data_IF_129163378993
#
_entry.id   IF_129163378993
#
_cell.length_a   1.000
_cell.length_b   1.000
_cell.length_c   1.000
_cell.angle_alpha   90.00
_cell.angle_beta   90.00
_cell.angle_gamma   90.00
#
_symmetry.space_group_name_H-M   'P 1'
#
loop_
_entity.id
_entity.type
_entity.pdbx_description
1 polymer ?
#
# COMPACT_ATOMS: atom_id res chain seq x y z
N UNK A 1 5.89 15.15 -3.23
CA UNK A 1 4.41 14.80 -3.53
C UNK A 1 4.72 14.95 -5.08
N UNK A 2 4.45 14.17 -6.19
CA UNK A 2 4.44 14.41 -7.29
C UNK A 2 3.59 14.91 -8.61
N UNK A 3 2.26 14.59 -7.79
CA UNK A 3 1.22 15.20 -8.43
C UNK A 3 0.10 15.30 -7.36
N UNK A 4 -0.36 16.58 -7.00
CA UNK A 4 -1.90 17.04 -6.23
C UNK A 4 -2.37 17.20 -7.56
N UNK A 5 -3.17 16.25 -7.78
CA UNK A 5 -4.21 16.54 -8.97
C UNK A 5 -5.37 16.32 -8.56
N UNK A 6 -6.00 15.05 -7.47
CA UNK A 6 -7.50 15.14 -6.73
C UNK A 6 -7.24 14.52 -5.50
N UNK A 7 -7.56 15.38 -4.44
CA UNK A 7 -7.92 15.16 -2.98
C UNK A 7 -9.01 14.32 -2.79
N UNK A 8 -9.48 13.21 -2.69
CA UNK A 8 -11.25 12.61 -2.49
C UNK A 8 -11.23 11.89 -0.87
N UNK A 9 -12.18 13.15 -0.75
CA UNK A 9 -12.83 12.71 0.99
C UNK A 9 -14.26 11.99 1.11
N UNK A 10 -14.21 11.19 2.16
CA UNK A 10 -15.66 10.54 2.67
C UNK A 10 -15.84 10.66 3.96
N UNK A 11 -16.75 10.00 4.79
CA UNK A 11 -17.26 9.56 5.26
C UNK A 11 -17.18 8.10 5.49
N UNK A 12 -16.66 7.11 6.45
CA UNK A 12 -16.70 6.07 6.70
C UNK A 12 -17.79 4.76 6.96
N UNK A 13 -18.96 5.68 7.46
CA UNK A 13 -20.36 5.27 7.39
C UNK A 13 -21.12 5.58 5.91
N UNK A 14 -20.45 6.22 4.38
CA UNK A 14 -21.34 6.25 3.26
C UNK A 14 -22.01 7.19 3.34
N UNK A 15 -22.14 8.39 3.77
CA UNK A 15 -22.76 9.09 3.93
C UNK A 15 -21.83 10.59 3.63
N UNK A 16 -22.78 11.46 2.51
CA UNK A 16 -22.60 12.71 2.38
C UNK A 16 -22.99 13.83 3.36
N UNK A 17 -22.19 14.21 4.37
CA UNK A 17 -22.89 14.51 5.55
C UNK A 17 -22.23 16.16 4.67
N UNK A 18 -22.63 17.17 5.97
CA UNK A 18 -22.80 18.46 6.16
C UNK A 18 -21.36 19.03 6.41
N UNK A 19 -20.63 18.13 7.36
CA UNK A 19 -19.13 18.24 7.80
C UNK A 19 -18.23 18.20 6.55
N UNK A 20 -18.80 16.70 5.67
CA UNK A 20 -17.52 16.20 4.20
C UNK A 20 -18.00 17.54 3.44
N UNK A 21 -19.30 18.13 3.80
CA UNK A 21 -19.65 19.35 2.45
C UNK A 21 -18.49 20.95 2.55
N UNK A 22 -18.74 21.41 4.18
CA UNK A 22 -17.92 22.05 4.74
C UNK A 22 -16.37 22.02 4.29
N UNK A 23 -15.96 20.98 5.23
CA UNK A 23 -14.29 20.86 4.29
C UNK A 23 -14.15 20.51 3.04
N UNK A 24 -14.98 19.85 2.29
CA UNK A 24 -14.59 20.17 0.91
C UNK A 24 -14.76 21.57 0.73
N UNK A 25 -15.87 22.40 0.68
CA UNK A 25 -15.63 23.64 0.27
C UNK A 25 -14.73 24.35 0.63
N UNK A 26 -14.09 24.25 1.53
CA UNK A 26 -13.07 24.77 2.44
C UNK A 26 -11.81 24.31 1.43
N UNK A 27 -11.52 22.84 1.58
CA UNK A 27 -10.30 22.73 0.95
C UNK A 27 -10.07 23.70 -0.87
N UNK A 28 -11.72 23.33 -1.02
CA UNK A 28 -11.91 24.02 -3.11
C UNK A 28 -11.24 25.63 -2.77
N UNK A 29 -11.48 25.92 -1.70
CA UNK A 29 -11.44 27.79 -1.66
C UNK A 29 -9.74 27.76 -1.31
N UNK A 30 -9.58 27.12 -0.77
CA UNK A 30 -7.73 26.62 -0.84
C UNK A 30 -6.98 26.58 -1.84
N UNK A 31 -7.49 26.70 -3.18
CA UNK A 31 -7.36 26.12 -4.43
C UNK A 31 -6.62 24.09 -4.45
N UNK A 32 -7.16 23.81 -3.63
CA UNK A 32 -7.00 22.16 -4.16
C UNK A 32 -8.39 21.71 -5.10
N UNK A 33 -7.89 21.01 -6.38
CA UNK A 33 -9.10 20.08 -6.27
C UNK A 33 -9.72 19.27 -5.32
N UNK A 34 -10.72 19.00 -5.01
CA UNK A 34 -11.38 18.37 -4.09
C UNK A 34 -12.83 17.36 -4.43
N UNK A 35 -13.14 15.84 -3.81
CA UNK A 35 -14.28 15.65 -4.18
C UNK A 35 -14.58 14.73 -2.87
N UNK A 36 -15.87 14.60 -2.99
CA UNK A 36 -16.37 13.88 -1.46
C UNK A 36 -17.24 12.80 -2.45
N UNK A 37 -16.62 11.88 -1.79
CA UNK A 37 -17.49 10.31 -1.91
C UNK A 37 -18.35 9.58 -1.21
N UNK A 38 -19.33 8.84 -1.50
CA UNK A 38 -20.28 8.08 -0.24
C UNK A 38 -19.65 6.82 -0.39
N UNK A 39 -18.90 6.04 -1.40
CA UNK A 39 -18.15 5.04 -0.60
C UNK A 39 -16.53 4.99 -1.03
N UNK A 40 -16.12 6.16 0.21
CA UNK A 40 -14.64 6.35 -0.06
C UNK A 40 -14.11 4.94 0.55
N UNK A 41 -15.43 3.49 1.12
CA UNK A 41 -14.22 2.38 1.75
C UNK A 41 -14.07 1.73 0.25
N UNK A 42 -14.23 1.44 -0.97
CA UNK A 42 -14.05 1.34 -2.24
C UNK A 42 -13.01 1.83 -2.43
N UNK A 43 -12.01 2.99 -2.42
CA UNK A 43 -11.39 3.82 -2.74
C UNK A 43 -10.27 3.25 -2.31
N UNK A 44 -10.53 3.32 -0.86
CA UNK A 44 -9.60 2.59 0.19
C UNK A 44 -8.84 1.86 -0.09
N UNK A 45 -9.95 0.44 -0.48
CA UNK A 45 -9.63 -1.08 -1.01
C UNK A 45 -8.89 -1.04 -2.00
N UNK A 46 -9.20 -0.09 -2.67
CA UNK A 46 -8.61 -0.79 -4.40
C UNK A 46 -6.93 -0.02 -4.31
N UNK A 47 -6.86 1.34 -3.61
CA UNK A 47 -5.71 1.43 -3.28
C UNK A 47 -4.98 0.91 -2.64
N UNK A 48 -5.55 0.06 -1.25
CA UNK A 48 -4.73 -1.17 -0.77
C UNK A 48 -3.80 -2.02 -1.69
N UNK A 49 -5.03 -2.66 -2.80
CA UNK A 49 -4.78 -3.67 -3.14
C UNK A 49 -3.53 -3.40 -3.95
N UNK A 50 -3.66 -2.26 -4.68
CA UNK A 50 -2.49 -2.19 -5.39
C UNK A 50 -1.23 -1.68 -4.39
N UNK A 51 -1.53 -0.73 -3.44
CA UNK A 51 -0.36 -1.39 -2.41
C UNK A 51 0.58 -2.28 -2.00
N UNK A 52 -0.52 -3.58 -1.72
CA UNK A 52 -0.02 -5.27 -1.27
C UNK A 52 0.23 -5.85 -2.59
N UNK A 53 0.09 -4.97 -3.67
CA UNK A 53 0.84 -6.07 -4.92
C UNK A 53 2.08 -5.66 -5.37
N UNK A 54 2.22 -4.41 -4.82
CA UNK A 54 3.83 -3.58 -5.53
C UNK A 54 4.79 -3.64 -4.54
N UNK A 55 4.41 -2.88 -3.05
CA UNK A 55 5.27 -2.25 -2.24
C UNK A 55 5.95 -3.79 -1.52
N UNK A 56 5.63 -4.34 -0.92
CA UNK A 56 6.62 -5.71 -0.40
C UNK A 56 7.51 -6.53 -1.39
N UNK A 57 6.60 -6.82 -2.74
CA UNK A 57 7.08 -7.68 -3.35
C UNK A 57 8.33 -6.55 -4.41
N UNK A 58 7.96 -5.94 -4.81
CA UNK A 58 9.18 -4.80 -5.56
C UNK A 58 10.37 -4.63 -4.44
N UNK A 59 10.34 -4.41 -3.46
CA UNK A 59 10.94 -4.41 -2.38
C UNK A 59 11.73 -5.58 -2.11
N UNK A 60 11.26 -6.59 -2.31
CA UNK A 60 11.79 -7.65 -1.81
C UNK A 60 12.79 -8.37 -2.73
N UNK A 61 12.47 -8.39 -3.99
CA UNK A 61 12.70 -8.48 -5.46
C UNK A 61 13.84 -7.41 -5.94
N UNK A 62 13.75 -6.29 -5.38
CA UNK A 62 14.23 -5.22 -5.81
C UNK A 62 14.16 -4.91 -7.08
N UNK A 63 13.06 -4.82 -7.84
CA UNK A 63 12.23 -4.29 -9.28
C UNK A 63 11.28 -3.47 -9.16
N UNK A 64 11.52 -2.35 -10.32
CA UNK A 64 10.35 -1.68 -10.73
C UNK A 64 9.26 -2.32 -10.39
N UNK A 65 8.21 -2.00 -10.86
CA UNK A 65 7.05 -2.32 -11.24
C UNK A 65 7.12 -3.08 -12.44
N UNK A 66 7.23 -2.35 -13.31
CA UNK A 66 7.39 -3.27 -14.79
C UNK A 66 7.91 -4.37 -14.68
N UNK A 67 9.53 -4.36 -14.09
CA UNK A 67 10.37 -5.52 -13.78
C UNK A 67 10.02 -6.76 -12.57
N UNK A 68 9.17 -6.23 -11.90
CA UNK A 68 8.37 -7.16 -11.25
C UNK A 68 6.90 -8.04 -12.11
N UNK A 69 6.34 -7.03 -13.05
CA UNK A 69 5.50 -7.37 -13.49
C UNK A 69 5.62 -8.29 -14.95
N UNK A 70 6.84 -8.45 -15.41
CA UNK A 70 7.62 -9.09 -16.73
C UNK A 70 7.83 -10.25 -15.81
N UNK A 71 8.94 -10.26 -14.75
CA UNK A 71 9.45 -11.93 -13.96
C UNK A 71 8.73 -12.56 -13.92
N UNK A 72 8.72 -14.13 -14.42
CA UNK A 72 7.92 -15.17 -14.39
C UNK A 72 7.73 -15.93 -12.71
N UNK A 73 8.78 -15.89 -12.15
CA UNK A 73 9.14 -16.05 -10.64
C UNK A 73 8.59 -15.29 -9.88
N UNK A 74 8.42 -13.63 -9.93
CA UNK A 74 8.13 -12.67 -9.09
C UNK A 74 6.73 -12.08 -9.32
N UNK A 75 6.09 -11.63 -10.05
CA UNK A 75 4.76 -11.60 -10.37
C UNK A 75 3.83 -12.72 -9.88
N UNK A 76 3.61 -14.22 -9.87
CA UNK A 76 2.58 -14.69 -9.86
C UNK A 76 2.95 -14.21 -8.00
N UNK A 77 4.22 -14.01 -7.22
CA UNK A 77 4.45 -13.45 -5.65
C UNK A 77 3.31 -12.66 -5.41
N UNK A 78 3.42 -11.62 -6.23
CA UNK A 78 2.86 -10.03 -6.01
C UNK A 78 1.32 -10.61 -5.95
N UNK A 79 0.96 -11.36 -7.30
CA UNK A 79 -0.26 -11.78 -7.24
C UNK A 79 -1.30 -12.29 -6.30
N UNK A 80 -0.48 -13.23 -5.98
CA UNK A 80 -0.83 -13.98 -4.69
C UNK A 80 -1.20 -13.31 -3.43
N UNK A 81 -0.21 -12.33 -2.98
CA UNK A 81 -0.51 -11.45 -2.23
C UNK A 81 -1.90 -10.45 -2.47
N UNK A 82 -1.84 -9.89 -3.77
CA UNK A 82 -2.96 -8.86 -3.98
C UNK A 82 -4.69 -9.84 -3.31
N UNK A 83 -4.29 -11.02 -3.79
CA UNK A 83 -5.34 -12.33 -3.88
C UNK A 83 -6.03 -12.09 -2.63
N UNK A 84 -5.12 -12.54 -1.33
CA UNK A 84 -4.96 -12.51 -0.29
C UNK A 84 -6.07 -10.96 0.16
N UNK A 85 -5.53 -10.05 -0.14
CA UNK A 85 -6.31 -8.93 0.67
C UNK A 85 -7.54 -9.21 -0.44
N UNK A 86 -7.79 -8.98 -1.43
CA UNK A 86 -9.04 -9.12 -2.09
C UNK A 86 -9.95 -9.98 -1.56
N UNK A 87 -9.65 -11.35 -1.54
CA UNK A 87 -10.56 -12.12 -0.23
C UNK A 87 -10.82 -11.48 0.57
N UNK A 88 -10.39 -11.22 1.36
CA UNK A 88 -10.25 -10.01 2.82
C UNK A 88 -11.70 -9.16 2.08
N UNK A 89 -11.15 -8.21 1.49
CA UNK A 89 -12.01 -7.43 1.01
C UNK A 89 -13.38 -7.55 0.28
N UNK A 90 -13.11 -9.03 0.14
CA UNK A 90 -14.33 -9.59 -0.21
C UNK A 90 -15.25 -9.70 0.81
N UNK A 91 -14.91 -10.66 1.52
CA UNK A 91 -15.88 -11.27 3.17
C UNK A 91 -15.95 -10.13 3.61
N UNK A 92 -15.24 -9.09 3.51
CA UNK A 92 -15.72 -7.87 4.10
C UNK A 92 -16.92 -6.66 3.80
N UNK A 93 -17.20 -7.37 2.65
CA UNK A 93 -18.32 -6.70 1.14
C UNK A 93 -17.96 -5.46 0.96
N UNK A 94 -16.62 -5.44 0.46
CA UNK A 94 -16.41 -4.16 -0.22
C UNK A 94 -16.54 -4.36 -1.50
N UNK A 95 -17.33 -3.00 -2.10
CA UNK A 95 -17.72 -3.15 -3.15
C UNK A 95 -16.94 -2.35 -4.44
N UNK A 96 -15.83 -3.49 -4.70
CA UNK A 96 -15.15 -2.91 -5.70
C UNK A 96 -15.61 -2.51 -7.41
N UNK A 97 -15.41 -1.24 -7.51
CA UNK A 97 -15.51 -1.49 -9.20
C UNK A 97 -15.42 -1.92 -9.89
N UNK A 98 -14.43 -3.45 -10.19
CA UNK A 98 -14.04 -3.78 -10.77
C UNK A 98 -14.61 -5.70 -10.26
N UNK A 99 -14.63 -6.38 -11.59
CA UNK A 99 -14.52 -8.01 -11.62
C UNK A 99 -13.79 -8.75 -11.21
N UNK A 100 -12.30 -8.03 -11.81
CA UNK A 100 -11.22 -8.62 -12.22
C UNK A 100 -9.80 -7.95 -11.55
N UNK A 101 -9.39 -8.43 -10.38
CA UNK A 101 -8.59 -7.86 -9.18
C UNK A 101 -7.16 -8.00 -10.16
N UNK A 102 -6.45 -8.81 -10.98
CA UNK A 102 -5.53 -9.07 -11.68
C UNK A 102 -5.67 -8.43 -12.92
N UNK A 103 -6.36 -7.91 -13.47
CA UNK A 103 -6.49 -6.63 -14.53
C UNK A 103 -6.38 -5.58 -14.16
N UNK A 104 -7.09 -5.24 -13.10
CA UNK A 104 -7.50 -4.25 -12.22
C UNK A 104 -5.72 -3.61 -11.85
N UNK A 105 -5.27 -4.48 -10.91
CA UNK A 105 -3.56 -4.20 -10.62
C UNK A 105 -2.78 -4.24 -11.84
N UNK A 106 -2.89 -5.07 -12.92
CA UNK A 106 -1.97 -4.79 -14.18
C UNK A 106 -1.98 -3.35 -14.56
N UNK A 107 -2.92 -3.10 -14.70
CA UNK A 107 -3.36 -2.15 -15.73
C UNK A 107 -2.94 -0.75 -14.89
N UNK A 108 -3.07 -0.86 -13.25
CA UNK A 108 -2.36 -0.05 -12.59
C UNK A 108 -1.26 0.31 -12.82
N UNK A 109 -0.27 -0.78 -12.64
CA UNK A 109 1.32 -1.11 -12.67
C UNK A 109 1.58 -1.11 -14.37
N UNK A 110 0.27 -0.83 -15.42
CA UNK A 110 1.21 -0.40 -16.73
C UNK A 110 1.51 1.03 -16.75
N UNK A 111 0.96 1.58 -16.00
CA UNK A 111 1.04 3.11 -15.68
C UNK A 111 1.66 3.58 -15.22
N UNK A 112 2.87 2.73 -14.49
CA UNK A 112 3.85 3.14 -13.72
C UNK A 112 4.92 2.10 -13.47
N UNK A 113 5.24 1.54 -14.91
CA UNK A 113 6.14 0.59 -14.87
C UNK A 113 7.48 1.04 -14.79
N UNK A 114 7.93 2.16 -14.66
CA UNK A 114 9.32 2.42 -14.02
C UNK A 114 9.31 3.71 -12.93
N UNK A 115 8.29 3.12 -12.09
CA UNK A 115 8.29 3.33 -10.86
C UNK A 115 8.78 2.90 -9.59
N UNK A 116 9.29 3.36 -8.91
CA UNK A 116 9.50 2.02 -7.55
C UNK A 116 8.84 2.58 -6.09
N UNK A 117 7.44 1.84 -6.20
CA UNK A 117 7.30 1.73 -4.53
C UNK A 117 7.94 2.92 -3.71
N UNK A 118 6.88 3.54 -2.40
CA UNK A 118 8.22 3.97 -1.72
C UNK A 118 8.19 3.89 -0.39
N UNK A 119 8.03 1.72 -0.14
CA UNK A 119 8.67 1.30 0.72
C UNK A 119 10.11 0.69 0.10
N UNK A 120 10.19 0.46 -1.13
CA UNK A 120 11.44 0.68 -2.22
C UNK A 120 12.51 1.42 -1.63
N UNK A 121 11.91 2.77 -1.63
CA UNK A 121 13.12 3.32 -2.22
C UNK A 121 13.40 4.65 -0.82
N UNK A 122 12.19 3.90 0.35
CA UNK A 122 12.88 4.10 1.94
C UNK A 122 14.24 2.75 2.22
N UNK A 123 13.77 1.64 1.55
CA UNK A 123 14.97 0.23 1.84
C UNK A 123 16.32 0.93 1.26
N UNK A 124 16.37 1.86 -0.14
CA UNK A 124 16.84 2.31 -1.01
C UNK A 124 17.85 3.13 0.48
N UNK A 125 17.13 4.08 0.95
CA UNK A 125 17.63 5.33 2.24
C UNK A 125 18.14 4.42 3.32
N UNK A 126 17.79 3.51 3.59
CA UNK A 126 17.94 2.69 4.72
C UNK A 126 16.99 3.06 5.80
N UNK A 127 16.06 3.44 5.12
CA UNK A 127 14.51 3.94 6.44
C UNK A 127 13.71 2.77 6.49
N UNK A 128 13.18 2.78 7.60
CA UNK A 128 12.52 2.09 8.02
C UNK A 128 11.14 2.45 7.18
N UNK A 129 10.15 0.82 6.82
CA UNK A 129 9.18 1.23 5.96
C UNK A 129 7.58 1.20 6.41
N UNK A 130 6.67 1.40 5.79
CA UNK A 130 5.25 1.11 6.45
C UNK A 130 4.79 -0.31 5.88
N UNK A 131 5.66 -1.35 6.14
CA UNK A 131 5.34 -2.65 5.80
C UNK A 131 4.27 -3.02 6.62
N UNK A 132 4.16 -2.53 7.96
CA UNK A 132 2.95 -3.12 9.16
C UNK A 132 2.06 -2.75 8.48
N UNK A 133 1.23 -1.59 8.03
CA UNK A 133 0.80 -0.81 7.78
C UNK A 133 0.27 -1.04 5.97
N UNK A 134 0.76 -2.16 5.46
CA UNK A 134 0.43 -2.30 3.86
C UNK A 134 0.69 -4.07 3.98
N UNK A 135 1.63 -4.78 3.84
CA UNK A 135 1.47 -6.14 3.79
C UNK A 135 1.24 -6.98 5.15
N UNK A 136 1.70 -6.08 6.18
CA UNK A 136 2.19 -6.82 7.52
C UNK A 136 0.13 -6.87 8.09
N UNK A 137 -0.45 -5.65 7.90
CA UNK A 137 -1.74 -5.14 8.24
C UNK A 137 -2.63 -6.06 7.81
N UNK A 138 -2.60 -7.13 6.66
CA UNK A 138 -3.23 -8.55 5.82
C UNK A 138 -3.40 -9.49 7.02
N UNK A 139 -2.85 -10.32 7.05
CA UNK A 139 -2.73 -11.41 8.11
C UNK A 139 -3.87 -10.98 9.52
N UNK A 140 -3.49 -9.78 9.66
CA UNK A 140 -4.34 -9.69 11.17
C UNK A 140 -6.02 -9.63 10.53
N UNK A 141 -5.99 -8.79 9.60
CA UNK A 141 -7.41 -8.43 8.55
C UNK A 141 -8.17 -10.12 8.40
N UNK A 142 -6.88 -10.59 7.31
CA UNK A 142 -7.39 -12.81 7.24
C UNK A 142 -8.02 -13.23 8.60
N UNK A 143 -7.20 -13.08 9.79
CA UNK A 143 -8.27 -13.48 11.25
C UNK A 143 -9.37 -13.10 11.26
N UNK A 144 -9.74 -11.66 11.41
CA UNK A 144 -11.10 -11.59 11.55
C UNK A 144 -11.97 -12.17 10.78
N UNK A 145 -11.67 -12.34 9.03
CA UNK A 145 -12.92 -12.77 8.21
C UNK A 145 -12.37 -14.25 7.96
N UNK A 146 -11.29 -15.09 8.76
CA UNK A 146 -11.22 -16.63 8.29
C UNK A 146 -10.41 -16.68 6.61
N UNK A 147 -9.53 -16.06 6.65
CA UNK A 147 -9.04 -15.91 5.44
C UNK A 147 -7.27 -15.90 5.78
N UNK A 148 -6.93 -17.43 5.13
CA UNK A 148 -5.67 -17.45 5.22
C UNK A 148 -4.73 -16.52 4.39
N UNK A 149 -3.55 -15.99 5.22
CA UNK A 149 -2.58 -14.99 4.15
C UNK A 149 -1.23 -15.43 4.29
N UNK A 150 -0.29 -16.34 3.71
CA UNK A 150 1.08 -16.94 4.30
C UNK A 150 1.15 -15.59 3.27
N UNK A 151 1.48 -15.39 2.49
CA UNK A 151 1.62 -14.52 1.18
C UNK A 151 2.43 -13.58 1.95
N UNK A 152 1.39 -13.00 2.46
CA UNK A 152 2.10 -11.93 3.06
C UNK A 152 2.92 -11.62 4.49
N UNK A 153 2.21 -12.85 5.14
CA UNK A 153 3.14 -13.18 6.69
C UNK A 153 4.50 -13.20 5.97
N UNK A 154 5.04 -13.99 4.91
CA UNK A 154 5.82 -14.15 4.05
C UNK A 154 6.89 -12.68 3.86
N UNK A 155 6.39 -12.08 3.30
CA UNK A 155 7.17 -10.82 2.57
C UNK A 155 7.04 -9.72 4.01
N UNK A 156 6.13 -9.88 4.53
CA UNK A 156 6.02 -8.82 5.79
C UNK A 156 7.49 -9.39 6.43
N UNK A 157 7.81 -10.51 6.68
CA UNK A 157 8.55 -11.12 7.55
C UNK A 157 10.44 -10.74 6.70
N UNK A 158 9.72 -10.97 5.51
CA UNK A 158 11.44 -10.59 4.48
C UNK A 158 11.69 -9.33 4.79
N UNK A 159 11.19 -8.13 4.49
CA UNK A 159 10.70 -7.06 4.58
C UNK A 159 11.78 -6.50 5.67
N UNK A 160 10.90 -7.11 7.44
CA UNK A 160 11.45 -6.40 8.34
C UNK A 160 12.84 -7.11 8.77
N UNK A 161 13.26 -8.50 8.26
CA UNK A 161 14.68 -8.82 8.49
C UNK A 161 15.60 -8.05 7.46
N UNK A 162 15.22 -7.69 6.31
CA UNK A 162 16.02 -6.76 5.44
C UNK A 162 16.50 -5.40 6.60
N UNK A 163 15.15 -5.00 7.24
CA UNK A 163 15.07 -3.65 7.67
C UNK A 163 16.22 -3.69 9.50
N UNK A 164 15.77 -5.08 9.67
CA UNK A 164 16.82 -5.37 11.01
C UNK A 164 18.54 -5.10 10.51
N UNK A 165 18.95 -5.50 9.54
CA UNK A 165 20.64 -5.60 8.62
C UNK A 165 20.70 -3.87 9.08
N UNK A 166 19.94 -3.23 8.14
CA UNK A 166 20.54 -1.79 7.85
C UNK A 166 20.31 -0.88 9.06
N UNK A 167 19.00 -0.89 10.25
CA UNK A 167 18.79 -0.32 10.98
C UNK A 167 20.14 -0.45 12.15
N UNK A 168 20.34 -1.97 12.62
CA UNK A 168 21.50 -2.35 13.66
C UNK A 168 22.69 -1.61 13.00
N UNK A 169 22.59 -1.70 11.67
CA UNK A 169 24.48 -0.80 11.35
C UNK A 169 24.33 0.82 11.39
N UNK A 170 23.18 1.46 12.00
CA UNK A 170 22.90 2.80 11.86
C UNK A 170 23.42 2.99 13.11
N UNK A 171 22.82 2.08 14.60
CA UNK A 171 23.28 2.37 15.67
C UNK A 171 25.04 2.16 16.44
N UNK A 172 25.25 1.10 15.28
CA UNK A 172 27.36 1.08 15.68
C UNK A 172 27.77 1.82 15.12
N UNK A 173 27.05 3.36 14.11
CA UNK A 173 27.93 3.95 13.48
C UNK A 173 27.46 5.48 14.26
N UNK A 174 26.86 5.62 15.64
CA UNK A 174 27.07 7.04 16.19
C UNK A 174 27.94 6.59 16.80
N UNK A 175 29.37 7.20 16.85
CA UNK A 175 29.97 7.77 18.35
C UNK A 175 29.38 8.04 19.44
N UNK A 176 29.34 7.56 20.51
CA UNK A 176 28.75 8.02 21.82
C UNK A 176 29.37 9.50 21.81
N UNK A 177 28.79 10.29 21.76
CA UNK A 177 29.51 11.62 22.09
C UNK A 177 29.18 11.74 23.80
N UNK A 178 30.24 11.08 24.33
CA UNK A 178 30.96 11.09 25.97
C UNK A 178 30.61 12.64 26.03
N UNK A 179 29.38 12.78 26.81
CA UNK A 179 29.40 14.04 27.56
C UNK A 179 30.75 14.63 28.75
N UNK A 180 31.70 15.49 27.94
CA UNK A 180 32.46 15.99 29.16
C UNK A 180 31.63 17.35 30.35
#
# INVERSE_FOLDING_TARGET
HNAMKLIRLGELNGKITDRLKDLTGHWEKAGFTVQAYEDIQKLIWEKFLCNVTFSAPCTVFEKTVGELMDDPLAWPVALGAMDEAYKIGTAKKINFSFNDPVQYVSKFGENLRNARPSMFLDHLAKKRSEIMFINGIVPNLGIEVGVSTPINSTLTALVLNRETQFLSLIHISEPTRLRS
#
